data_IF_863145246337
#
_entry.id   IF_863145246337
#
_cell.length_a   1.000
_cell.length_b   1.000
_cell.length_c   1.000
_cell.angle_alpha   90.00
_cell.angle_beta   90.00
_cell.angle_gamma   90.00
#
_symmetry.space_group_name_H-M   'P 1'
#
loop_
_entity.id
_entity.type
_entity.pdbx_description
1 polymer ?
#
# COMPACT_ATOMS: atom_id res chain seq x y z
N UNK A 1 17.20 -0.84 20.85
CA UNK A 1 15.97 -1.77 20.29
C UNK A 1 15.73 -1.04 19.22
N UNK A 2 16.02 -1.17 17.74
CA UNK A 2 17.20 -1.75 17.45
C UNK A 2 17.35 -0.80 15.97
N UNK A 3 18.71 -0.47 16.57
CA UNK A 3 19.41 0.57 14.79
C UNK A 3 19.03 -0.14 13.86
N UNK A 4 18.60 0.10 13.10
CA UNK A 4 18.39 -0.60 11.51
C UNK A 4 19.08 -0.27 10.98
N UNK A 5 19.92 -0.61 10.35
CA UNK A 5 20.71 -0.19 9.40
C UNK A 5 20.30 0.31 7.97
N UNK A 6 21.03 1.33 7.26
CA UNK A 6 19.91 1.58 6.43
C UNK A 6 20.09 0.53 5.00
N UNK A 7 21.04 -0.53 5.05
CA UNK A 7 20.97 -1.88 4.28
C UNK A 7 19.87 -2.04 4.62
N UNK A 8 19.37 -2.51 5.75
CA UNK A 8 18.15 -3.45 6.20
C UNK A 8 16.82 -3.02 5.45
N UNK A 9 16.82 -1.40 5.27
CA UNK A 9 15.52 -1.17 4.92
C UNK A 9 15.70 -1.20 3.12
N UNK A 10 16.78 -1.08 2.57
CA UNK A 10 17.26 -1.20 1.25
C UNK A 10 17.17 -3.05 0.43
N UNK A 11 17.18 -4.01 1.50
CA UNK A 11 17.43 -4.81 1.38
C UNK A 11 15.97 -5.83 1.29
N UNK A 12 14.92 -5.15 2.17
CA UNK A 12 13.00 -5.79 1.47
C UNK A 12 12.76 -6.36 0.63
N UNK A 13 12.17 -7.44 0.92
CA UNK A 13 11.82 -7.89 -0.22
C UNK A 13 10.98 -7.77 -1.51
N UNK A 14 10.08 -6.68 -1.07
CA UNK A 14 9.11 -5.42 -2.15
C UNK A 14 10.51 -4.40 -2.54
N UNK A 15 11.26 -4.00 -2.36
CA UNK A 15 12.23 -3.44 -2.82
C UNK A 15 13.17 -4.02 -3.62
N UNK A 16 13.66 -5.01 -3.44
CA UNK A 16 14.20 -5.97 -3.86
C UNK A 16 13.24 -6.37 -5.33
N UNK A 17 12.68 -6.68 -5.35
CA UNK A 17 11.69 -7.09 -6.50
C UNK A 17 11.51 -6.15 -7.02
N UNK A 18 11.08 -4.85 -6.82
CA UNK A 18 10.42 -3.82 -7.61
C UNK A 18 11.89 -3.17 -8.56
N UNK A 19 13.21 -3.42 -8.27
CA UNK A 19 14.85 -3.02 -8.67
C UNK A 19 14.99 -4.14 -9.67
N UNK A 20 14.85 -5.18 -9.04
CA UNK A 20 14.95 -6.56 -10.05
C UNK A 20 13.89 -6.23 -11.33
N UNK A 21 12.80 -5.82 -11.73
CA UNK A 21 12.19 -5.85 -12.12
C UNK A 21 12.20 -4.38 -12.80
N UNK A 22 12.50 -3.45 -12.30
CA UNK A 22 12.97 -2.46 -13.23
C UNK A 22 14.08 -2.93 -13.69
N UNK A 23 14.58 -2.91 -13.71
CA UNK A 23 16.44 -3.77 -14.54
C UNK A 23 16.04 -4.94 -16.05
N UNK A 24 15.42 -5.64 -15.10
CA UNK A 24 14.55 -6.85 -16.12
C UNK A 24 13.75 -6.08 -17.36
N UNK A 25 12.92 -4.98 -16.52
CA UNK A 25 12.07 -4.01 -17.85
C UNK A 25 12.87 -3.15 -18.95
N UNK A 26 13.87 -2.59 -17.90
CA UNK A 26 14.80 -1.95 -19.11
C UNK A 26 15.84 -2.56 -19.57
N UNK A 27 16.43 -3.62 -19.69
CA UNK A 27 16.72 -4.58 -20.43
C UNK A 27 16.13 -5.55 -21.34
N UNK A 28 14.78 -4.94 -21.59
CA UNK A 28 13.88 -5.48 -22.20
C UNK A 28 13.32 -7.04 -22.12
N UNK A 29 13.84 -7.28 -21.08
CA UNK A 29 13.06 -9.00 -20.40
C UNK A 29 11.63 -9.04 -20.27
N UNK A 30 11.03 -9.46 -21.69
CA UNK A 30 9.47 -9.40 -21.29
C UNK A 30 8.76 -10.75 -20.25
N UNK A 31 8.70 -10.19 -18.97
CA UNK A 31 8.48 -11.32 -18.31
C UNK A 31 6.49 -10.87 -18.40
N UNK A 32 5.85 -11.82 -19.00
CA UNK A 32 4.68 -11.83 -19.62
C UNK A 32 3.83 -12.89 -18.25
N UNK A 33 3.35 -12.07 -17.18
CA UNK A 33 2.10 -12.81 -16.73
C UNK A 33 1.01 -13.42 -17.36
N UNK A 34 0.43 -14.59 -17.71
CA UNK A 34 -0.80 -15.03 -17.96
C UNK A 34 -1.73 -14.42 -17.59
N UNK A 35 -2.77 -13.41 -18.05
CA UNK A 35 -4.13 -13.05 -18.26
C UNK A 35 -4.74 -13.68 -16.59
N UNK A 36 -4.87 -14.98 -16.73
CA UNK A 36 -5.42 -15.60 -15.55
C UNK A 36 -4.97 -15.24 -14.22
N UNK A 37 -3.23 -15.06 -13.96
CA UNK A 37 -2.45 -15.13 -13.22
C UNK A 37 -3.23 -13.55 -12.31
N UNK A 38 -3.33 -12.63 -13.22
CA UNK A 38 -4.17 -11.46 -12.07
C UNK A 38 -4.86 -11.50 -11.28
N UNK A 39 -6.42 -11.90 -11.42
CA UNK A 39 -7.30 -12.22 -10.48
C UNK A 39 -6.58 -13.16 -9.02
N UNK A 40 -5.89 -14.24 -9.77
CA UNK A 40 -5.07 -15.13 -8.86
C UNK A 40 -4.80 -14.34 -8.17
N UNK A 41 -3.50 -13.73 -8.41
CA UNK A 41 -2.70 -13.27 -7.62
C UNK A 41 -3.28 -12.13 -6.65
N UNK A 42 -4.07 -11.17 -6.99
CA UNK A 42 -4.84 -9.96 -6.23
C UNK A 42 -6.17 -10.71 -5.67
N UNK A 43 -6.91 -11.87 -5.73
CA UNK A 43 -7.88 -12.77 -4.55
C UNK A 43 -6.99 -13.10 -3.41
N UNK A 44 -5.40 -13.88 -4.00
CA UNK A 44 -4.14 -14.48 -2.61
C UNK A 44 -4.26 -13.26 -1.96
N UNK A 45 -3.53 -12.48 -2.26
CA UNK A 45 -2.99 -11.21 -1.52
C UNK A 45 -4.12 -10.71 -0.93
N UNK A 46 -4.80 -10.50 -0.96
CA UNK A 46 -5.99 -9.91 -0.55
C UNK A 46 -6.34 -10.85 0.50
N UNK A 47 -6.73 -12.45 0.35
CA UNK A 47 -6.84 -13.29 1.14
C UNK A 47 -5.46 -13.16 2.22
N UNK A 48 -4.49 -12.85 1.87
CA UNK A 48 -3.07 -13.53 2.42
C UNK A 48 -3.20 -12.16 3.49
N UNK A 49 -3.21 -11.34 3.21
CA UNK A 49 -3.82 -9.80 4.19
C UNK A 49 -4.62 -9.59 5.01
N UNK A 50 -5.95 -10.19 4.51
CA UNK A 50 -7.17 -10.44 5.56
C UNK A 50 -6.77 -11.50 6.35
N UNK A 51 -6.16 -12.85 6.16
CA UNK A 51 -5.66 -13.71 7.20
C UNK A 51 -4.58 -12.89 8.30
N UNK A 52 -3.43 -12.02 7.78
CA UNK A 52 -2.62 -11.41 8.48
C UNK A 52 -2.91 -10.53 9.59
N UNK A 53 -4.12 -9.79 8.77
CA UNK A 53 -4.53 -8.99 9.80
C UNK A 53 -5.47 -9.48 10.70
N UNK A 54 -6.44 -10.33 10.48
CA UNK A 54 -7.12 -11.09 11.19
C UNK A 54 -6.76 -11.93 12.53
N UNK A 55 -5.17 -12.82 12.14
CA UNK A 55 -4.14 -13.11 13.52
C UNK A 55 -4.07 -11.88 14.05
N UNK A 56 -3.77 -11.04 13.77
CA UNK A 56 -3.28 -9.64 14.87
C UNK A 56 -4.81 -9.29 15.29
N UNK A 57 -5.97 -8.99 14.86
CA UNK A 57 -6.90 -8.93 15.43
C UNK A 57 -7.66 -10.29 16.59
N UNK A 58 -7.25 -11.46 16.26
CA UNK A 58 -7.74 -12.35 17.46
C UNK A 58 -7.02 -12.40 18.61
N UNK A 59 -5.51 -12.18 18.49
CA UNK A 59 -4.70 -11.40 19.52
C UNK A 59 -5.22 -10.09 20.25
N UNK A 60 -6.01 -9.49 19.77
CA UNK A 60 -6.33 -7.83 20.60
C UNK A 60 -7.79 -7.84 20.68
N UNK A 61 -7.63 -7.27 22.11
CA UNK A 61 -9.11 -7.19 22.39
C UNK A 61 -10.15 -5.83 21.81
N UNK A 62 -11.45 -5.68 21.46
CA UNK A 62 -11.79 -5.33 21.00
C UNK A 62 -11.74 -3.52 21.38
N UNK A 63 -11.63 -3.09 22.77
CA UNK A 63 -11.31 -1.75 23.43
C UNK A 63 -9.91 -1.38 22.53
N UNK A 64 -9.18 -2.38 22.21
CA UNK A 64 -7.64 -1.47 21.48
C UNK A 64 -7.85 -1.57 20.26
N UNK A 65 -8.86 -2.04 19.37
CA UNK A 65 -8.99 -1.42 18.20
C UNK A 65 -9.62 -0.28 17.66
N UNK A 66 -10.12 0.55 18.45
CA UNK A 66 -10.99 2.03 17.90
C UNK A 66 -9.73 3.17 17.78
N UNK A 67 -8.81 2.96 18.34
CA UNK A 67 -7.60 3.70 18.06
C UNK A 67 -7.11 3.50 16.54
N UNK A 68 -6.62 2.65 16.22
CA UNK A 68 -6.46 2.20 15.12
C UNK A 68 -7.58 2.03 13.96
N UNK A 69 -8.77 1.89 14.39
CA UNK A 69 -9.64 1.90 13.62
C UNK A 69 -10.44 3.68 13.09
N UNK A 70 -9.69 4.41 14.05
CA UNK A 70 -10.46 6.10 13.67
C UNK A 70 -9.22 6.36 13.20
N UNK A 71 -7.87 6.12 13.41
CA UNK A 71 -6.32 6.76 12.53
C UNK A 71 -6.62 6.04 10.82
N UNK A 72 -6.97 4.75 11.03
CA UNK A 72 -7.21 4.13 9.62
C UNK A 72 -8.48 5.19 8.72
N UNK A 73 -9.49 5.24 9.51
CA UNK A 73 -10.46 6.11 8.88
C UNK A 73 -9.91 7.24 8.27
N UNK A 74 -9.61 8.14 9.15
CA UNK A 74 -9.14 9.26 9.45
C UNK A 74 -8.16 9.94 8.02
N UNK A 75 -6.95 8.66 8.31
CA UNK A 75 -6.13 8.91 7.36
C UNK A 75 -6.63 8.33 5.55
N UNK A 76 -7.26 7.61 5.33
CA UNK A 76 -8.03 7.16 4.35
C UNK A 76 -9.21 8.31 4.12
N UNK A 77 -9.30 8.74 4.93
CA UNK A 77 -10.03 10.32 4.02
C UNK A 77 -8.69 11.43 3.70
N UNK A 78 -7.89 11.59 4.69
CA UNK A 78 -7.22 13.20 4.78
C UNK A 78 -6.45 12.84 3.49
N UNK A 79 -5.59 11.18 3.30
CA UNK A 79 -4.41 11.26 1.96
C UNK A 79 -5.11 11.48 0.49
N UNK A 80 -6.24 10.95 0.52
CA UNK A 80 -7.09 11.09 -1.04
C UNK A 80 -7.30 12.89 -0.68
N UNK A 81 -7.81 13.66 0.25
CA UNK A 81 -8.28 15.36 -0.14
C UNK A 81 -6.72 15.92 -0.37
N UNK A 82 -5.64 14.94 0.16
CA UNK A 82 -4.14 16.26 0.16
C UNK A 82 -3.39 15.99 -0.96
N UNK A 83 -4.35 14.58 -1.69
CA UNK A 83 -3.66 14.10 -3.02
C UNK A 83 -4.74 14.83 -3.66
N UNK A 84 -5.45 15.19 -3.83
CA UNK A 84 -6.24 15.86 -4.57
C UNK A 84 -5.95 17.39 -4.82
N UNK A 85 -5.97 17.76 -3.78
CA UNK A 85 -5.20 19.32 -3.51
C UNK A 85 -3.71 19.41 -4.38
N UNK A 86 -3.11 18.59 -4.28
CA UNK A 86 -1.70 18.41 -4.71
C UNK A 86 -2.00 18.39 -6.22
N UNK A 87 -2.36 17.65 -6.48
CA UNK A 87 -2.74 17.28 -7.89
C UNK A 87 -3.54 18.77 -8.88
N UNK A 88 -4.40 19.69 -8.26
CA UNK A 88 -5.00 20.81 -8.40
C UNK A 88 -3.97 21.65 -8.14
N UNK A 89 -2.89 21.98 -7.65
CA UNK A 89 -2.10 23.15 -7.06
C UNK A 89 -1.08 23.02 -7.98
N UNK A 90 -0.16 21.81 -7.75
CA UNK A 90 1.36 21.75 -7.80
C UNK A 90 1.02 20.96 -9.26
N UNK A 91 0.46 19.51 -9.52
CA UNK A 91 -0.03 19.52 -10.76
C UNK A 91 -1.04 19.98 -12.02
N UNK A 92 -1.48 21.08 -11.83
CA UNK A 92 -2.49 21.61 -12.81
C UNK A 92 -3.37 21.00 -13.01
N UNK A 93 -3.88 19.86 -13.03
CA UNK A 93 -4.49 18.82 -13.34
C UNK A 93 -6.07 18.85 -13.68
N UNK A 94 -6.91 19.16 -13.96
CA UNK A 94 -8.74 19.13 -14.58
C UNK A 94 -8.64 18.11 -12.92
N UNK A 95 -10.36 18.55 -13.02
CA UNK A 95 -10.83 18.15 -11.94
C UNK A 95 -10.87 16.41 -11.47
N UNK A 96 -11.69 16.26 -13.28
CA UNK A 96 -11.89 14.37 -12.92
C UNK A 96 -10.17 13.79 -13.11
N UNK A 97 -9.26 14.24 -13.61
CA UNK A 97 -8.02 13.62 -13.74
C UNK A 97 -7.25 13.46 -11.90
N UNK A 98 -7.31 14.68 -11.80
CA UNK A 98 -6.96 15.02 -10.22
C UNK A 98 -7.61 14.07 -9.65
N UNK A 99 -8.99 13.66 -9.23
CA UNK A 99 -9.67 13.22 -8.72
C UNK A 99 -9.73 11.75 -8.64
N UNK A 100 -9.55 11.44 -10.01
CA UNK A 100 -9.26 9.89 -10.49
C UNK A 100 -7.68 9.20 -9.76
N UNK A 101 -6.85 10.37 -9.89
CA UNK A 101 -5.24 10.00 -9.18
C UNK A 101 -5.39 10.20 -8.15
N UNK A 102 -6.27 10.89 -7.40
CA UNK A 102 -6.25 11.10 -6.01
C UNK A 102 -6.91 9.73 -5.02
N UNK A 103 -7.74 9.38 -5.99
CA UNK A 103 -8.73 8.11 -5.04
C UNK A 103 -7.67 7.20 -6.05
N UNK A 104 -7.04 6.85 -6.84
CA UNK A 104 -6.07 5.47 -6.91
C UNK A 104 -5.29 5.57 -6.49
N UNK A 105 -4.20 6.71 -6.19
CA UNK A 105 -3.19 7.01 -5.11
C UNK A 105 -3.17 7.19 -3.86
N UNK A 106 -4.34 8.14 -3.26
CA UNK A 106 -4.78 8.08 -1.81
C UNK A 106 -5.33 6.79 -1.00
N UNK A 107 -5.88 5.71 -2.03
CA UNK A 107 -5.93 4.31 -1.05
C UNK A 107 -4.92 3.77 -0.55
N UNK A 108 -5.36 3.70 0.64
CA UNK A 108 -3.92 3.13 1.48
C UNK A 108 -4.60 1.59 2.44
N UNK A 109 -4.29 0.87 2.64
CA UNK A 109 -4.60 -0.30 2.92
C UNK A 109 -4.53 -0.43 5.11
N UNK A 110 -6.05 -0.69 5.31
CA UNK A 110 -5.56 -0.93 6.52
C UNK A 110 -4.25 -1.30 7.49
N UNK A 111 -4.00 -2.82 6.49
CA UNK A 111 -3.04 -3.65 7.32
C UNK A 111 -1.41 -3.06 7.06
N UNK A 112 -1.52 -1.86 6.36
CA UNK A 112 -0.23 -0.62 5.91
C UNK A 112 -0.30 0.03 7.21
N UNK A 113 -1.17 0.34 7.84
CA UNK A 113 -1.09 1.18 9.27
C UNK A 113 -0.57 0.38 10.60
N UNK A 114 -1.37 -0.40 10.24
CA UNK A 114 -1.83 -1.71 11.62
C UNK A 114 0.30 -1.97 11.71
N UNK A 115 0.75 -2.26 10.49
CA UNK A 115 2.18 -2.39 10.55
C UNK A 115 2.94 -1.51 11.05
N UNK A 116 2.61 0.09 11.14
CA UNK A 116 3.43 0.81 11.26
C UNK A 116 3.16 1.26 12.77
N UNK A 117 2.05 0.94 13.79
CA UNK A 117 1.49 0.47 15.13
C UNK A 117 1.88 -0.04 15.94
N UNK A 118 2.00 -1.76 14.90
CA UNK A 118 2.89 -2.74 15.55
C UNK A 118 4.65 -2.92 15.67
#
# INVERSE_FOLDING_TARGET
MIAVSLADNLLTAPLVAFVVALIATLLRFEVRLPEALYPILSTFLLLAIGIKGGKALADSSIGDLWGPLLAAFALGIVTPLIAFAAMRTLGRFQVVDAAALAAHYGSVSAVTFTVVLT
#
